data_IF_977356130826
#
_entry.id   IF_977356130826
#
_cell.length_a   1.000
_cell.length_b   1.000
_cell.length_c   1.000
_cell.angle_alpha   90.00
_cell.angle_beta   90.00
_cell.angle_gamma   90.00
#
_symmetry.space_group_name_H-M   'P 1'
#
loop_
_entity.id
_entity.type
_entity.pdbx_description
1 polymer ?
#
# COMPACT_ATOMS: atom_id res chain seq x y z
N UNK A 1 -7.28 -7.30 -2.35
CA UNK A 1 -7.16 -5.90 -2.37
C UNK A 1 -6.71 -5.85 -3.96
N UNK A 2 -5.77 -5.88 -4.87
CA UNK A 2 -5.60 -6.18 -6.03
C UNK A 2 -7.20 -7.10 -6.87
N UNK A 3 -7.26 -7.51 -6.35
CA UNK A 3 -8.61 -8.53 -6.99
C UNK A 3 -9.88 -7.39 -7.12
N UNK A 4 -10.41 -6.30 -5.93
CA UNK A 4 -10.90 -5.89 -5.24
C UNK A 4 -10.76 -4.53 -6.52
N UNK A 5 -9.88 -3.89 -6.34
CA UNK A 5 -9.34 -2.97 -7.17
C UNK A 5 -9.56 -3.56 -9.01
N UNK A 6 -9.74 -4.21 -9.18
CA UNK A 6 -9.96 -4.82 -10.96
C UNK A 6 -11.22 -4.94 -11.09
N UNK A 7 -12.32 -5.35 -10.25
CA UNK A 7 -13.66 -5.60 -9.77
C UNK A 7 -14.37 -3.86 -10.14
N UNK A 8 -13.98 -2.91 -9.37
CA UNK A 8 -14.20 -2.01 -9.51
C UNK A 8 -14.19 -1.21 -10.52
N UNK A 9 -12.40 -1.45 -11.47
CA UNK A 9 -12.19 -1.06 -12.81
C UNK A 9 -13.08 -1.15 -13.93
N UNK A 10 -13.57 -3.17 -13.76
CA UNK A 10 -14.42 -3.76 -14.48
C UNK A 10 -15.87 -3.12 -14.49
N UNK A 11 -16.20 -2.83 -13.14
CA UNK A 11 -17.70 -2.28 -12.99
C UNK A 11 -17.41 -0.87 -13.72
N UNK A 12 -16.89 -0.12 -13.35
CA UNK A 12 -16.28 1.66 -14.28
C UNK A 12 -16.82 1.20 -15.76
N UNK A 13 -16.19 0.36 -16.26
CA UNK A 13 -15.88 0.29 -17.45
C UNK A 13 -17.02 -0.30 -17.99
N UNK A 14 -17.93 -1.08 -17.52
CA UNK A 14 -19.68 -2.04 -17.71
C UNK A 14 -20.42 -0.86 -18.22
N UNK A 15 -20.23 0.31 -16.95
CA UNK A 15 -21.39 1.37 -17.15
C UNK A 15 -20.85 3.08 -18.36
N UNK A 16 -19.92 2.19 -18.34
CA UNK A 16 -19.46 3.19 -19.59
C UNK A 16 -18.26 4.07 -19.76
N UNK A 17 -17.26 3.91 -18.46
CA UNK A 17 -16.32 4.69 -18.09
C UNK A 17 -15.05 4.08 -18.91
N UNK A 18 -14.51 4.99 -19.07
CA UNK A 18 -12.95 5.14 -19.95
C UNK A 18 -11.78 4.48 -18.69
N UNK A 19 -11.19 3.76 -19.20
CA UNK A 19 -10.30 3.36 -18.19
C UNK A 19 -8.38 3.25 -19.06
N UNK A 20 -7.71 4.13 -18.52
CA UNK A 20 -6.56 4.02 -19.40
C UNK A 20 -5.56 3.49 -18.81
N UNK A 21 -4.50 3.39 -18.57
CA UNK A 21 -3.24 2.98 -17.81
C UNK A 21 -2.30 4.19 -18.61
N UNK A 22 -1.89 4.68 -17.80
CA UNK A 22 -0.93 6.15 -18.31
C UNK A 22 0.00 7.04 -17.22
N UNK A 23 0.93 7.54 -17.40
CA UNK A 23 1.66 8.66 -16.96
C UNK A 23 1.68 9.75 -17.05
N UNK A 24 0.82 10.75 -16.26
CA UNK A 24 0.72 12.06 -16.33
C UNK A 24 2.08 13.12 -16.06
N UNK A 25 2.52 13.70 -16.92
CA UNK A 25 3.68 14.80 -16.45
C UNK A 25 3.09 15.61 -15.57
N UNK A 26 4.20 15.74 -13.98
CA UNK A 26 3.54 16.12 -12.62
C UNK A 26 4.42 17.48 -12.36
N UNK A 27 5.52 17.85 -13.96
CA UNK A 27 6.23 19.02 -13.67
C UNK A 27 5.83 19.98 -13.66
N UNK A 28 5.59 20.99 -12.87
CA UNK A 28 4.66 22.48 -13.11
C UNK A 28 3.20 21.95 -12.96
N UNK A 29 2.78 21.02 -12.30
CA UNK A 29 1.55 20.88 -12.32
C UNK A 29 0.70 21.71 -11.59
N UNK A 30 0.63 22.50 -10.06
CA UNK A 30 0.27 22.95 -9.60
C UNK A 30 0.04 24.93 -9.67
N UNK A 31 1.47 25.23 -10.79
CA UNK A 31 1.28 26.52 -11.80
C UNK A 31 0.47 26.13 -12.99
N UNK A 32 0.32 24.92 -13.40
CA UNK A 32 -1.24 24.83 -14.71
C UNK A 32 -2.28 25.36 -14.40
N UNK A 33 -2.88 25.61 -15.54
CA UNK A 33 -3.86 25.79 -16.41
C UNK A 33 -4.44 24.33 -16.23
N UNK A 34 -5.08 23.80 -15.15
CA UNK A 34 -5.98 22.14 -15.54
C UNK A 34 -7.31 22.44 -16.25
N UNK A 35 -7.16 22.89 -17.92
CA UNK A 35 -7.62 22.70 -18.71
C UNK A 35 -7.33 21.46 -20.09
N UNK A 36 -6.01 20.67 -19.42
CA UNK A 36 -5.58 19.51 -19.66
C UNK A 36 -4.40 18.98 -19.29
N UNK A 37 -4.46 17.59 -18.68
CA UNK A 37 -3.31 17.14 -18.59
C UNK A 37 -2.53 16.47 -20.11
N UNK A 38 -0.67 16.69 -19.82
CA UNK A 38 0.11 15.95 -21.03
C UNK A 38 0.47 14.84 -20.36
N UNK A 39 0.38 13.44 -21.10
CA UNK A 39 1.00 12.13 -21.02
C UNK A 39 2.49 11.97 -21.20
N UNK A 40 2.95 11.00 -20.56
CA UNK A 40 4.35 11.12 -21.13
C UNK A 40 4.72 10.48 -22.28
N UNK A 41 3.53 9.76 -23.15
CA UNK A 41 3.69 9.55 -24.32
C UNK A 41 3.18 10.47 -25.51
N UNK A 42 3.04 12.03 -24.65
CA UNK A 42 2.67 12.64 -25.48
C UNK A 42 1.31 12.92 -26.20
N UNK A 43 0.38 12.34 -25.78
CA UNK A 43 -1.18 12.31 -25.68
C UNK A 43 -1.41 13.73 -24.83
N UNK A 44 -2.63 14.11 -24.48
CA UNK A 44 -3.60 14.67 -24.10
C UNK A 44 -4.95 14.37 -23.10
N UNK A 45 -5.40 14.83 -22.44
CA UNK A 45 -6.29 14.31 -21.59
C UNK A 45 -7.24 15.79 -21.22
N UNK A 46 -8.77 15.88 -21.89
CA UNK A 46 -9.05 16.93 -21.77
C UNK A 46 -9.95 16.72 -20.34
N UNK A 47 -10.54 17.55 -19.60
CA UNK A 47 -11.90 17.37 -18.62
C UNK A 47 -11.91 18.76 -18.36
N UNK A 48 -13.32 18.69 -18.08
CA UNK A 48 -14.15 20.15 -16.97
C UNK A 48 -13.58 19.93 -16.03
N UNK A 49 -13.26 19.16 -14.98
CA UNK A 49 -12.44 18.45 -13.41
C UNK A 49 -11.50 17.39 -13.51
N UNK A 50 -10.52 17.61 -12.43
CA UNK A 50 -9.78 16.62 -12.92
C UNK A 50 -9.58 16.49 -10.99
N UNK A 51 -10.02 14.90 -10.82
CA UNK A 51 -9.34 14.30 -9.74
C UNK A 51 -8.18 13.78 -9.26
N UNK A 52 -7.02 13.71 -8.78
CA UNK A 52 -6.03 13.74 -8.28
C UNK A 52 -5.63 12.46 -6.95
N UNK A 53 -6.12 11.49 -7.28
CA UNK A 53 -5.93 10.55 -6.45
C UNK A 53 -4.65 8.96 -6.24
N UNK A 54 -3.40 10.16 -6.23
CA UNK A 54 -2.48 9.55 -6.26
C UNK A 54 -1.56 8.79 -5.79
N UNK A 55 -2.57 8.67 -4.37
CA UNK A 55 -1.52 8.13 -2.81
C UNK A 55 -0.21 8.42 -2.41
N UNK A 56 0.58 7.43 -2.18
CA UNK A 56 1.90 8.36 -1.38
C UNK A 56 2.22 9.69 -2.66
N UNK A 57 2.40 9.49 -3.79
CA UNK A 57 2.59 10.27 -4.32
C UNK A 57 2.25 11.92 -4.83
N UNK A 58 1.38 11.79 -3.82
CA UNK A 58 0.17 13.04 -3.58
C UNK A 58 1.22 14.23 -3.41
N UNK A 59 1.87 14.01 -2.04
CA UNK A 59 2.90 15.51 -1.61
C UNK A 59 3.81 15.64 -2.38
N UNK A 60 4.59 14.89 -3.47
CA UNK A 60 5.52 15.09 -3.90
C UNK A 60 4.76 16.06 -5.42
N UNK A 61 3.48 15.66 -6.45
CA UNK A 61 3.27 16.00 -7.47
C UNK A 61 2.43 17.34 -7.17
N UNK A 62 1.96 17.55 -5.43
CA UNK A 62 1.19 18.85 -5.32
C UNK A 62 2.10 19.47 -3.96
N UNK A 63 3.17 19.85 -4.18
CA UNK A 63 4.61 20.17 -3.11
C UNK A 63 4.22 21.40 -2.24
N UNK A 64 3.43 22.43 -2.69
CA UNK A 64 3.06 23.57 -2.18
C UNK A 64 1.43 23.43 -1.45
N UNK A 65 0.88 22.58 -1.87
CA UNK A 65 -0.33 22.53 -0.63
C UNK A 65 -0.19 20.78 -0.17
N UNK A 66 0.35 19.96 -0.48
CA UNK A 66 0.13 19.01 0.32
C UNK A 66 2.14 18.51 0.71
N UNK A 67 2.65 19.12 0.13
CA UNK A 67 4.05 18.20 0.81
C UNK A 67 4.30 18.72 2.67
N UNK A 68 3.72 19.20 2.84
CA UNK A 68 4.17 19.25 4.27
C UNK A 68 2.74 18.49 5.20
N UNK A 69 2.24 18.50 4.48
CA UNK A 69 0.45 17.84 4.87
C UNK A 69 0.76 16.20 4.82
N UNK A 70 1.47 15.48 3.73
CA UNK A 70 1.38 14.07 3.17
C UNK A 70 2.87 13.52 3.36
N UNK A 71 2.87 12.50 4.59
CA UNK A 71 4.00 11.96 4.32
C UNK A 71 4.19 10.15 3.89
N UNK A 72 4.62 10.27 2.81
CA UNK A 72 4.94 8.35 2.62
C UNK A 72 5.77 7.94 3.32
N UNK A 73 5.38 6.72 4.26
CA UNK A 73 6.31 5.70 4.89
C UNK A 73 6.59 4.73 4.31
N UNK A 74 7.52 3.75 4.31
CA UNK A 74 8.10 2.11 4.63
C UNK A 74 6.97 0.91 4.89
N UNK A 75 6.76 0.55 4.50
CA UNK A 75 5.49 -0.59 5.83
C UNK A 75 5.84 -2.11 4.90
N UNK A 76 6.76 -2.99 5.92
CA UNK A 76 7.41 -4.37 5.22
C UNK A 76 6.55 -5.38 5.99
N UNK A 77 5.97 -6.05 5.08
CA UNK A 77 4.94 -7.29 5.00
C UNK A 77 5.85 -8.73 4.61
N UNK A 78 5.48 -9.71 5.65
CA UNK A 78 6.36 -10.98 4.89
C UNK A 78 4.96 -11.77 4.82
N UNK A 79 4.90 -13.17 4.34
CA UNK A 79 4.66 -13.81 4.37
C UNK A 79 4.77 -15.28 4.48
N UNK A 80 4.43 -16.31 5.34
CA UNK A 80 4.77 -17.62 5.56
C UNK A 80 4.05 -18.36 5.33
N UNK A 81 4.72 -19.68 4.37
CA UNK A 81 4.41 -20.73 4.09
C UNK A 81 3.98 -21.44 5.83
N UNK A 82 2.53 -21.87 5.69
CA UNK A 82 1.92 -22.80 6.89
C UNK A 82 2.16 -24.05 6.80
N UNK A 83 2.40 -24.81 7.70
CA UNK A 83 2.40 -26.52 7.71
C UNK A 83 1.75 -27.29 7.03
N UNK A 84 2.23 -28.34 5.89
CA UNK A 84 1.70 -28.68 5.18
C UNK A 84 0.47 -29.67 6.20
N UNK A 85 -0.52 -29.58 5.57
CA UNK A 85 -1.90 -30.29 6.11
C UNK A 85 -2.53 -30.05 7.58
N UNK A 86 -2.11 -28.71 7.96
CA UNK A 86 -2.25 -27.62 9.01
C UNK A 86 -3.12 -26.88 8.49
N UNK A 87 -4.35 -26.80 9.14
CA UNK A 87 -5.49 -25.89 8.83
C UNK A 87 -5.45 -24.72 9.84
N UNK A 88 -4.95 -24.68 10.82
CA UNK A 88 -5.07 -24.02 11.56
C UNK A 88 -4.82 -22.47 11.79
N UNK A 89 -3.84 -22.25 10.50
CA UNK A 89 -3.51 -21.06 9.80
C UNK A 89 -3.88 -20.16 8.86
N UNK A 90 -4.89 -21.06 8.63
CA UNK A 90 -5.49 -20.75 7.41
C UNK A 90 -6.78 -19.52 7.80
N UNK A 91 -7.62 -18.93 6.53
CA UNK A 91 -8.76 -18.60 6.46
C UNK A 91 -9.90 -18.72 7.35
N UNK A 92 -10.17 -19.79 7.50
CA UNK A 92 -11.67 -20.37 7.70
C UNK A 92 -11.24 -20.71 9.50
N UNK A 93 -9.94 -20.95 9.82
CA UNK A 93 -9.70 -20.88 11.20
C UNK A 93 -8.74 -20.14 11.81
N UNK A 94 -8.21 -19.18 11.29
CA UNK A 94 -8.28 -18.11 11.85
C UNK A 94 -8.44 -16.66 11.41
N UNK A 95 -8.83 -15.76 12.33
CA UNK A 95 -9.40 -14.46 11.70
C UNK A 95 -8.02 -13.98 11.54
N UNK A 96 -8.52 -12.76 10.69
CA UNK A 96 -7.36 -11.28 10.94
C UNK A 96 -7.60 -10.86 12.57
N UNK A 97 -6.08 -10.36 12.48
CA UNK A 97 -5.61 -10.41 13.98
C UNK A 97 -4.84 -9.16 14.34
N UNK A 98 -4.66 -8.45 14.96
CA UNK A 98 -3.82 -7.16 15.23
C UNK A 98 -3.17 -7.43 17.37
N UNK A 99 -2.46 -6.80 17.77
CA UNK A 99 -1.72 -6.89 18.55
C UNK A 99 -1.24 -5.58 19.16
N UNK A 100 -1.93 -4.86 19.34
CA UNK A 100 -1.41 -3.50 20.05
C UNK A 100 -0.51 -3.04 21.29
N UNK A 101 0.36 -4.20 21.63
CA UNK A 101 1.42 -4.05 22.96
C UNK A 101 2.74 -3.20 22.90
N UNK A 102 3.66 -3.36 22.57
CA UNK A 102 4.75 -2.83 22.81
C UNK A 102 4.95 -2.32 21.10
N UNK A 103 4.93 -3.07 20.13
CA UNK A 103 4.76 -2.76 18.58
C UNK A 103 3.21 -3.63 17.88
N UNK A 104 2.89 -2.59 17.73
CA UNK A 104 1.70 -2.87 16.02
C UNK A 104 1.92 -3.94 15.23
N UNK A 105 1.92 -5.29 15.42
CA UNK A 105 1.55 -6.14 14.98
C UNK A 105 0.40 -6.57 14.64
N UNK A 106 0.01 -6.78 13.02
CA UNK A 106 -0.76 -7.47 12.70
C UNK A 106 -0.81 -8.72 11.65
N UNK A 107 -1.94 -9.72 11.23
CA UNK A 107 -1.73 -10.67 10.60
C UNK A 107 -2.69 -11.06 9.45
N UNK A 108 -2.91 -11.53 8.60
CA UNK A 108 -4.41 -12.28 7.46
C UNK A 108 -3.69 -13.64 7.11
N UNK A 109 -4.30 -14.24 7.75
CA UNK A 109 -3.97 -15.80 7.12
C UNK A 109 -5.10 -15.95 6.16
N UNK A 110 -4.49 -17.24 5.32
CA UNK A 110 -4.51 -17.42 3.98
C UNK A 110 -4.03 -16.57 3.19
N UNK A 111 -4.43 -15.16 3.04
CA UNK A 111 -4.16 -13.89 1.80
C UNK A 111 -4.00 -14.79 0.46
N UNK A 112 -5.70 -15.28 0.06
CA UNK A 112 -5.56 -15.65 -1.14
C UNK A 112 -4.37 -16.62 -1.61
N UNK A 113 -4.36 -17.86 -0.93
CA UNK A 113 -3.10 -19.09 -0.76
C UNK A 113 -1.75 -18.39 -0.83
N UNK A 114 -1.32 -17.14 -0.47
CA UNK A 114 -0.32 -16.42 -0.77
C UNK A 114 0.32 -16.58 0.82
N UNK A 115 -0.01 -17.56 1.57
CA UNK A 115 0.15 -17.65 3.12
C UNK A 115 -0.08 -17.13 4.85
N UNK A 116 0.61 -17.05 5.21
CA UNK A 116 0.24 -16.64 6.72
C UNK A 116 1.05 -14.97 6.30
N UNK A 117 0.28 -13.59 6.50
CA UNK A 117 1.45 -12.90 6.00
C UNK A 117 1.02 -12.52 7.54
N UNK A 118 2.15 -11.36 7.90
CA UNK A 118 2.47 -10.66 9.00
C UNK A 118 3.22 -9.37 8.94
N UNK A 119 2.65 -8.28 9.46
CA UNK A 119 3.27 -6.87 9.01
C UNK A 119 3.59 -6.37 10.03
N UNK A 120 4.44 -5.69 10.86
CA UNK A 120 4.60 -4.23 11.61
C UNK A 120 3.73 -3.24 11.26
N UNK A 121 2.44 -2.64 11.83
CA UNK A 121 1.72 -1.56 11.75
C UNK A 121 2.38 -0.14 11.88
N UNK A 122 3.54 -0.40 12.67
CA UNK A 122 4.63 0.94 13.38
C UNK A 122 5.05 1.68 12.20
N UNK A 123 5.00 2.97 12.01
CA UNK A 123 4.94 3.45 11.02
C UNK A 123 6.89 3.88 10.90
N UNK A 124 6.65 3.03 9.09
CA UNK A 124 8.56 2.90 9.61
C UNK A 124 8.73 4.33 9.18
N UNK A 125 10.35 4.56 8.52
CA UNK A 125 10.65 5.77 7.89
C UNK A 125 10.23 6.42 6.73
N UNK A 126 10.45 7.38 6.75
CA UNK A 126 10.09 7.92 5.44
C UNK A 126 10.53 7.26 4.29
N UNK A 127 9.76 7.32 2.72
CA UNK A 127 9.82 6.51 1.95
C UNK A 127 9.86 7.56 0.60
N UNK A 128 10.58 7.47 -0.09
CA UNK A 128 10.12 7.72 -1.69
C UNK A 128 9.40 6.58 -2.38
N UNK A 129 8.19 7.11 -2.74
CA UNK A 129 7.19 5.88 -3.30
C UNK A 129 7.44 5.75 -5.11
N UNK A 130 8.23 6.96 -5.29
CA UNK A 130 9.20 6.44 -6.74
C UNK A 130 10.32 5.69 -7.05
N UNK A 131 10.75 5.84 -6.17
CA UNK A 131 12.64 5.27 -6.23
C UNK A 131 13.13 4.57 -4.67
N UNK A 132 12.29 4.68 -3.93
CA UNK A 132 12.58 4.15 -2.68
C UNK A 132 13.05 2.36 -2.69
N UNK A 133 13.85 1.87 -1.98
CA UNK A 133 14.14 0.39 -2.33
C UNK A 133 13.45 -0.65 -1.22
N UNK A 134 12.71 -1.44 -2.43
CA UNK A 134 11.80 -2.25 -2.10
C UNK A 134 12.25 -3.63 -1.41
N UNK A 135 13.20 -4.23 -0.76
CA UNK A 135 13.72 -4.74 0.00
C UNK A 135 13.83 -4.28 1.29
N UNK A 136 13.36 -5.85 2.00
CA UNK A 136 12.86 -5.54 3.23
C UNK A 136 14.42 -5.95 4.53
N UNK A 137 14.50 -5.21 5.61
CA UNK A 137 16.13 -5.34 6.38
C UNK A 137 15.40 -6.60 6.85
N UNK A 138 16.71 -7.21 7.03
CA UNK A 138 17.37 -8.63 8.53
C UNK A 138 17.12 -8.40 9.32
N UNK A 139 16.95 -7.35 9.98
CA UNK A 139 16.55 -7.12 11.52
C UNK A 139 15.02 -6.83 11.34
N UNK A 140 14.11 -7.07 10.48
CA UNK A 140 12.93 -6.70 10.80
C UNK A 140 12.46 -7.97 10.33
N UNK A 141 13.09 -8.71 9.53
CA UNK A 141 12.65 -10.35 9.32
C UNK A 141 12.71 -10.74 10.15
N UNK A 142 13.95 -10.61 10.98
CA UNK A 142 14.54 -11.14 12.63
C UNK A 142 13.20 -11.27 13.68
N UNK A 143 12.93 -9.86 13.71
CA UNK A 143 11.82 -9.21 14.49
C UNK A 143 10.87 -9.98 14.51
N UNK A 144 9.79 -10.00 12.99
CA UNK A 144 8.77 -10.76 12.64
C UNK A 144 9.24 -12.31 13.23
N UNK A 145 10.02 -12.52 12.59
CA UNK A 145 10.57 -14.24 13.06
C UNK A 145 9.90 -14.33 14.77
N UNK A 146 10.91 -13.54 15.60
CA UNK A 146 10.65 -13.82 17.07
C UNK A 146 9.56 -13.47 17.62
N UNK A 147 8.57 -12.78 16.88
CA UNK A 147 6.91 -12.47 17.23
C UNK A 147 6.23 -13.57 16.75
N UNK A 148 6.80 -13.87 15.91
CA UNK A 148 5.47 -15.47 15.40
C UNK A 148 5.88 -16.23 15.81
N UNK A 149 7.09 -16.92 16.18
CA UNK A 149 7.75 -17.89 17.23
C UNK A 149 6.72 -17.93 18.28
N UNK A 150 6.81 -16.60 19.63
CA UNK A 150 6.33 -16.65 20.27
C UNK A 150 4.64 -16.27 20.37
N UNK A 151 4.09 -15.65 19.38
CA UNK A 151 2.78 -15.81 19.37
C UNK A 151 2.28 -16.93 18.59
N UNK A 152 2.82 -17.77 17.66
CA UNK A 152 1.91 -18.43 17.12
C UNK A 152 3.14 -20.15 16.95
N UNK A 153 3.50 -20.48 18.05
CA UNK A 153 4.96 -21.77 18.21
C UNK A 153 5.15 -22.87 16.87
N UNK A 154 3.56 -23.17 16.71
CA UNK A 154 3.77 -23.95 15.73
C UNK A 154 4.19 -23.06 13.92
N UNK A 155 4.20 -21.95 13.67
CA UNK A 155 5.39 -21.36 12.55
C UNK A 155 6.44 -21.04 12.98
N UNK A 156 7.21 -21.25 14.03
CA UNK A 156 8.44 -21.22 14.24
C UNK A 156 9.39 -21.15 13.04
N UNK A 157 9.02 -22.41 12.48
CA UNK A 157 9.89 -23.09 11.32
C UNK A 157 9.72 -22.43 10.05
N UNK A 158 8.49 -21.72 10.01
CA UNK A 158 8.02 -21.77 8.50
C UNK A 158 8.61 -21.09 7.71
N UNK A 159 8.58 -21.14 6.52
CA UNK A 159 9.62 -20.89 5.56
C UNK A 159 9.10 -19.89 4.95
N UNK A 160 9.51 -18.19 4.74
CA UNK A 160 9.48 -17.67 4.60
C UNK A 160 9.12 -17.49 2.92
N UNK A 161 8.30 -17.25 2.23
CA UNK A 161 7.61 -17.57 0.89
C UNK A 161 7.87 -16.04 -0.45
N UNK A 162 7.35 -14.98 0.81
CA UNK A 162 7.30 -13.70 -0.08
C UNK A 162 7.74 -12.61 0.79
N UNK A 163 8.05 -11.84 0.64
CA UNK A 163 8.54 -10.27 1.04
C UNK A 163 7.75 -8.80 0.48
N UNK A 164 7.02 -7.98 1.10
CA UNK A 164 7.13 -6.46 0.16
C UNK A 164 7.32 -5.43 1.04
N UNK A 165 7.13 -4.66 0.26
CA UNK A 165 7.43 -2.93 0.71
C UNK A 165 6.54 -2.21 0.20
N UNK A 166 4.98 -1.99 1.12
CA UNK A 166 3.88 -1.27 0.74
C UNK A 166 4.47 0.26 1.39
N UNK A 167 3.55 1.09 1.13
CA UNK A 167 3.60 2.34 1.64
C UNK A 167 2.38 2.88 2.26
N UNK A 168 2.51 3.66 3.17
CA UNK A 168 1.58 4.23 3.42
C UNK A 168 1.32 5.90 3.51
N UNK A 169 0.34 6.18 2.90
CA UNK A 169 0.72 7.45 2.85
C UNK A 169 -0.47 8.46 4.19
N UNK A 170 0.58 9.46 4.82
CA UNK A 170 0.23 9.66 5.86
C UNK A 170 -0.28 11.31 6.17
N UNK A 171 -1.29 11.39 7.08
CA UNK A 171 -1.57 13.15 7.37
C UNK A 171 -0.79 12.84 8.68
N UNK A 172 -0.93 14.14 9.24
CA UNK A 172 -0.35 14.30 10.74
C UNK A 172 -1.22 14.11 11.83
N UNK A 173 -2.92 14.21 11.11
CA UNK A 173 -3.82 13.80 11.85
C UNK A 173 -4.40 12.47 11.46
N UNK A 174 -4.28 11.77 10.39
CA UNK A 174 -4.33 10.71 10.19
C UNK A 174 -5.77 10.84 9.27
N UNK A 175 -6.40 11.79 9.37
CA UNK A 175 -7.87 12.13 8.57
C UNK A 175 -7.38 12.09 7.10
N UNK A 176 -8.34 11.58 5.86
CA UNK A 176 -8.63 11.99 4.80
C UNK A 176 -8.18 13.82 4.32
N UNK A 177 -7.83 14.09 2.92
CA UNK A 177 -7.59 15.09 2.69
C UNK A 177 -8.39 14.78 1.01
N UNK A 178 -9.63 15.28 1.58
CA UNK A 178 -10.30 15.21 0.37
C UNK A 178 -11.43 17.04 -0.39
N UNK A 179 -10.86 17.84 -0.88
CA UNK A 179 -11.33 19.15 -1.05
C UNK A 179 -10.43 19.08 -2.31
N UNK A 180 -11.21 20.76 -2.76
CA UNK A 180 -10.53 21.43 -4.09
C UNK A 180 -9.38 22.08 -3.81
N UNK A 181 -8.82 22.03 -4.79
CA UNK A 181 -7.71 22.68 -4.65
C UNK A 181 -7.47 24.45 -4.56
N UNK A 182 -6.90 24.86 -3.88
CA UNK A 182 -7.25 26.55 -3.61
C UNK A 182 -7.00 27.30 -5.01
#
# INVERSE_FOLDING_TARGET
ARASCHAVVDGFVAEGGEYLEGAVVTKGIEESRWDRLSLSNGSQLVADQYVFACGPWLGKIFPQVLGDKISATKQDVFFFGTPVGDPRFDDQNLPVWADHRNQFFYGIPGNERRGFKIADDTRGPVFDPTWGERMVSAEKLKAVREYMAFRFPGMKDAPLVETRVCQYENTPDHNLIIDRHP
#
